data_IF_764023165900
#
_entry.id   IF_764023165900
#
_cell.length_a   1.000
_cell.length_b   1.000
_cell.length_c   1.000
_cell.angle_alpha   90.00
_cell.angle_beta   90.00
_cell.angle_gamma   90.00
#
_symmetry.space_group_name_H-M   'P 1'
#
loop_
_entity.id
_entity.type
_entity.pdbx_description
1 polymer ?
#
# COMPACT_ATOMS: atom_id res chain seq x y z
N UNK A 1 18.76 -7.82 -4.15
CA UNK A 1 19.81 -7.31 -4.20
C UNK A 1 20.15 -6.68 -3.70
N UNK A 2 19.74 -5.37 -2.87
CA UNK A 2 20.07 -4.60 -2.68
C UNK A 2 20.35 -4.30 -0.92
N UNK A 3 18.98 -5.17 -0.48
CA UNK A 3 18.96 -5.63 1.18
C UNK A 3 20.29 -7.03 1.28
N UNK A 4 20.89 -7.59 0.41
CA UNK A 4 21.50 -8.40 0.73
C UNK A 4 23.15 -7.49 0.87
N UNK A 5 22.99 -6.97 -0.06
CA UNK A 5 24.37 -5.75 -0.01
C UNK A 5 24.46 -5.05 1.39
N UNK A 6 23.49 -4.63 2.24
CA UNK A 6 23.63 -4.09 3.09
C UNK A 6 23.87 -5.42 4.10
N UNK A 7 23.69 -6.02 4.16
CA UNK A 7 24.17 -7.45 5.31
C UNK A 7 25.47 -7.84 5.29
N UNK A 8 25.83 -8.08 4.02
CA UNK A 8 27.61 -8.01 3.07
C UNK A 8 28.14 -7.03 4.02
N UNK A 9 27.52 -5.61 3.99
CA UNK A 9 28.46 -4.04 4.04
C UNK A 9 28.57 -4.44 5.69
N UNK A 10 27.32 -4.22 6.59
CA UNK A 10 27.33 -4.58 8.00
C UNK A 10 28.41 -5.65 8.12
N UNK A 11 28.61 -7.07 7.87
CA UNK A 11 29.31 -8.25 8.23
C UNK A 11 30.95 -7.67 7.81
N UNK A 12 31.07 -6.98 6.90
CA UNK A 12 32.39 -6.53 6.27
C UNK A 12 33.02 -5.59 7.25
N UNK A 13 32.21 -4.40 7.75
CA UNK A 13 32.52 -3.31 8.89
C UNK A 13 32.29 -3.94 10.22
N UNK A 14 31.76 -5.18 10.25
CA UNK A 14 32.03 -5.75 12.12
C UNK A 14 30.73 -5.09 12.89
N UNK A 15 29.60 -4.08 12.11
CA UNK A 15 28.75 -3.70 12.60
C UNK A 15 27.28 -4.85 12.31
N UNK A 16 26.38 -4.38 13.51
CA UNK A 16 24.87 -4.88 13.24
C UNK A 16 24.50 -4.63 12.38
N UNK A 17 23.72 -5.12 11.63
CA UNK A 17 23.42 -4.83 10.29
C UNK A 17 21.69 -3.99 10.49
N UNK A 18 21.34 -3.88 12.05
CA UNK A 18 20.21 -3.25 12.30
C UNK A 18 20.96 -1.72 12.53
N UNK A 19 22.01 -1.50 13.05
CA UNK A 19 22.96 -0.32 13.33
C UNK A 19 22.97 0.09 11.84
N UNK A 20 24.29 -0.81 10.89
CA UNK A 20 24.13 -0.25 9.70
C UNK A 20 23.04 0.32 9.24
N UNK A 21 21.75 0.20 9.21
CA UNK A 21 20.92 0.85 8.77
C UNK A 21 20.34 1.73 9.25
N UNK A 22 20.18 2.00 10.73
CA UNK A 22 20.21 3.56 11.59
C UNK A 22 21.05 4.36 10.65
N UNK A 23 22.34 3.97 10.54
CA UNK A 23 23.96 5.00 10.00
C UNK A 23 22.61 6.05 8.32
N UNK A 24 22.78 4.56 8.07
CA UNK A 24 22.26 4.98 6.16
C UNK A 24 20.79 5.27 5.80
N UNK A 25 20.05 4.82 6.87
CA UNK A 25 18.72 4.94 6.59
C UNK A 25 17.80 6.49 6.11
N UNK A 26 17.01 6.42 5.47
CA UNK A 26 16.55 7.98 5.37
C UNK A 26 16.03 8.58 5.91
N UNK A 27 15.76 10.32 6.58
CA UNK A 27 15.33 10.75 7.50
C UNK A 27 14.97 11.65 7.19
N UNK A 28 14.03 12.30 8.18
CA UNK A 28 13.32 13.68 7.83
C UNK A 28 13.76 14.37 7.13
N UNK A 29 13.93 15.42 5.58
CA UNK A 29 15.17 16.24 5.30
C UNK A 29 16.53 15.51 4.36
N UNK A 30 16.59 14.17 4.66
CA UNK A 30 17.45 13.43 3.95
C UNK A 30 17.43 13.84 2.23
N UNK A 31 18.44 13.80 1.61
CA UNK A 31 18.18 14.10 -0.16
C UNK A 31 18.64 12.70 -0.42
N UNK A 32 17.80 11.90 -1.51
CA UNK A 32 18.11 10.24 -1.93
C UNK A 32 18.68 10.76 -3.59
N UNK A 33 19.13 9.61 -3.52
CA UNK A 33 19.91 9.21 -4.57
C UNK A 33 19.78 10.25 -6.19
N UNK A 34 18.81 10.64 -6.46
CA UNK A 34 18.32 11.52 -7.23
C UNK A 34 18.43 12.99 -7.35
N UNK A 35 19.10 13.75 -5.45
CA UNK A 35 18.78 14.26 -5.14
C UNK A 35 17.24 15.42 -4.95
N UNK A 36 16.44 14.36 -4.70
CA UNK A 36 15.36 14.46 -4.11
C UNK A 36 15.27 14.76 -2.84
N UNK A 37 14.78 16.10 -2.10
CA UNK A 37 14.90 16.24 -0.46
C UNK A 37 13.58 15.77 0.06
N UNK A 38 13.21 14.45 0.99
CA UNK A 38 12.13 13.95 1.59
C UNK A 38 11.90 14.91 2.88
N UNK A 39 10.73 15.83 2.10
CA UNK A 39 10.35 17.21 3.21
C UNK A 39 9.12 17.21 3.19
N UNK A 40 8.28 16.69 2.21
CA UNK A 40 6.95 17.21 2.25
C UNK A 40 5.75 16.15 2.99
N UNK A 41 6.33 14.85 3.36
CA UNK A 41 5.81 13.97 3.96
C UNK A 41 6.56 13.36 5.10
N UNK A 42 6.06 12.67 6.15
CA UNK A 42 6.67 11.92 7.32
C UNK A 42 7.25 10.76 6.63
N UNK A 43 8.80 11.05 6.60
CA UNK A 43 9.71 9.99 6.71
C UNK A 43 9.69 9.30 8.25
N UNK A 44 8.74 7.98 7.86
CA UNK A 44 8.65 7.19 9.10
C UNK A 44 9.36 5.36 8.67
N UNK A 45 10.61 5.60 8.32
CA UNK A 45 11.01 4.60 8.12
C UNK A 45 11.99 3.58 9.07
N UNK A 46 12.35 4.86 9.65
CA UNK A 46 13.00 4.21 11.50
C UNK A 46 11.79 3.75 12.20
N UNK A 47 10.64 4.18 12.35
CA UNK A 47 9.42 3.69 12.77
C UNK A 47 9.13 2.47 12.49
N UNK A 48 8.83 2.11 10.93
CA UNK A 48 8.27 0.84 11.00
C UNK A 48 9.41 -0.35 11.08
N UNK A 49 10.32 0.16 11.19
CA UNK A 49 11.97 -0.76 11.11
C UNK A 49 11.53 -1.25 12.75
N UNK A 50 11.78 -0.11 13.79
CA UNK A 50 11.82 -0.42 15.24
C UNK A 50 10.67 -1.18 15.50
N UNK A 51 8.79 -1.01 15.04
CA UNK A 51 8.43 -1.76 15.43
C UNK A 51 8.33 -3.26 15.03
N UNK A 52 8.65 -3.43 13.75
CA UNK A 52 8.62 -4.48 13.59
C UNK A 52 9.79 -5.63 14.52
N UNK A 53 11.15 -5.24 14.35
CA UNK A 53 12.31 -6.00 15.40
C UNK A 53 11.63 -6.14 16.80
N UNK A 54 10.72 -4.88 17.01
CA UNK A 54 10.20 -4.85 18.72
C UNK A 54 9.40 -6.12 18.25
N UNK A 55 8.70 -6.04 17.42
CA UNK A 55 7.11 -7.41 17.43
C UNK A 55 7.78 -8.75 17.56
N UNK A 56 8.81 -9.06 16.33
CA UNK A 56 9.41 -10.46 16.07
C UNK A 56 10.56 -10.66 17.35
N UNK A 57 10.87 -9.88 18.28
CA UNK A 57 11.61 -10.32 19.28
C UNK A 57 13.22 -10.14 18.78
N UNK A 58 13.48 -9.38 17.82
CA UNK A 58 14.22 -9.73 17.09
C UNK A 58 15.69 -10.08 17.91
N UNK A 59 16.37 -9.19 18.30
CA UNK A 59 17.66 -9.42 19.11
C UNK A 59 17.93 -10.33 20.21
N UNK A 60 16.58 -10.92 20.84
CA UNK A 60 16.85 -12.40 21.63
C UNK A 60 16.93 -13.74 20.29
N UNK A 61 16.17 -13.19 19.32
CA UNK A 61 15.66 -14.26 18.62
C UNK A 61 17.04 -14.82 17.85
N UNK A 62 18.01 -13.34 17.39
CA UNK A 62 19.19 -13.09 16.70
C UNK A 62 20.20 -14.40 17.62
N UNK A 63 20.20 -14.37 18.71
CA UNK A 63 21.38 -14.94 19.18
C UNK A 63 21.15 -16.52 19.09
N UNK A 64 19.77 -17.05 18.66
CA UNK A 64 19.60 -18.27 18.49
C UNK A 64 19.67 -19.03 17.14
N UNK A 65 20.67 -18.22 16.20
CA UNK A 65 20.67 -18.39 15.28
C UNK A 65 21.98 -19.26 14.56
N UNK A 66 21.74 -20.54 13.37
CA UNK A 66 22.57 -21.64 14.14
C UNK A 66 23.72 -21.55 13.01
N UNK A 67 23.78 -20.50 11.92
CA UNK A 67 25.05 -19.97 11.13
C UNK A 67 25.64 -21.70 10.51
N UNK A 68 24.89 -22.47 10.38
CA UNK A 68 25.57 -23.76 9.59
C UNK A 68 26.07 -24.73 10.66
N UNK A 69 25.84 -24.87 12.04
CA UNK A 69 26.16 -25.34 12.58
C UNK A 69 25.95 -26.86 12.56
N UNK A 70 27.19 -27.86 12.01
CA UNK A 70 26.88 -29.18 11.48
C UNK A 70 26.25 -30.26 12.99
N UNK A 71 26.70 -29.80 14.31
CA UNK A 71 25.41 -30.63 14.77
C UNK A 71 24.38 -30.50 15.05
N UNK A 72 23.83 -29.89 14.24
CA UNK A 72 22.35 -29.96 14.60
C UNK A 72 21.64 -30.25 13.14
N UNK A 73 20.29 -30.77 13.62
CA UNK A 73 19.80 -31.70 12.75
C UNK A 73 18.61 -30.37 11.69
N UNK A 74 17.99 -29.20 12.83
CA UNK A 74 17.82 -27.89 11.82
C UNK A 74 18.56 -26.36 12.25
N UNK A 75 18.54 -25.80 11.16
CA UNK A 75 19.49 -24.35 11.31
C UNK A 75 18.17 -23.50 11.33
N UNK A 76 18.26 -22.56 12.64
CA UNK A 76 17.38 -21.35 13.04
C UNK A 76 18.16 -20.34 12.27
N UNK A 77 17.00 -19.46 11.66
CA UNK A 77 17.43 -18.60 11.20
C UNK A 77 16.63 -17.13 11.63
N UNK A 78 16.46 -15.90 11.55
CA UNK A 78 16.06 -14.73 11.53
C UNK A 78 16.48 -13.61 10.53
N UNK A 79 15.57 -13.45 9.94
CA UNK A 79 16.38 -11.91 8.88
C UNK A 79 15.20 -10.96 8.52
N UNK A 80 15.54 -9.63 8.23
CA UNK A 80 14.72 -8.63 8.28
C UNK A 80 15.13 -7.58 6.83
N UNK A 81 14.36 -7.12 6.21
CA UNK A 81 14.52 -5.46 5.15
C UNK A 81 13.49 -5.01 5.45
N UNK A 82 14.13 -3.33 5.03
CA UNK A 82 13.62 -2.51 4.93
C UNK A 82 13.49 -1.53 3.67
N UNK A 83 12.28 -0.80 3.37
CA UNK A 83 12.23 0.00 1.86
C UNK A 83 11.54 0.86 2.16
N UNK A 84 11.92 1.80 1.33
CA UNK A 84 11.28 2.89 0.89
C UNK A 84 11.00 3.11 -0.90
N UNK A 85 9.49 3.46 -1.18
CA UNK A 85 9.50 3.62 -2.77
C UNK A 85 8.42 4.45 -2.93
N UNK A 86 8.98 5.25 -3.41
CA UNK A 86 8.20 6.22 -4.16
C UNK A 86 6.39 5.42 -5.16
N UNK A 87 5.60 6.58 -4.61
CA UNK A 87 4.69 6.48 -4.90
C UNK A 87 4.31 7.00 -5.99
N UNK A 88 2.74 6.43 -7.10
CA UNK A 88 2.66 6.84 -8.14
C UNK A 88 3.29 6.66 -9.26
N UNK A 89 2.97 6.89 -10.70
CA UNK A 89 4.03 7.09 -11.72
C UNK A 89 4.94 7.65 -11.54
N UNK A 90 5.01 9.11 -11.13
CA UNK A 90 6.41 10.22 -10.64
C UNK A 90 6.12 10.30 -11.98
N UNK A 91 7.92 10.22 -12.07
CA UNK A 91 8.53 10.98 -13.41
C UNK A 91 8.30 10.12 -14.94
N UNK A 92 7.58 8.87 -14.52
CA UNK A 92 7.11 8.09 -15.67
C UNK A 92 5.99 8.51 -16.57
N UNK A 93 5.43 9.21 -16.18
CA UNK A 93 4.23 9.89 -16.79
C UNK A 93 3.15 10.99 -16.45
N UNK A 94 2.39 11.23 -16.56
CA UNK A 94 1.03 11.90 -16.53
C UNK A 94 0.53 11.38 -16.05
N UNK A 95 0.11 11.71 -14.33
CA UNK A 95 -0.98 10.90 -13.59
C UNK A 95 -2.16 11.45 -12.96
N UNK A 96 -3.37 10.85 -12.41
CA UNK A 96 -4.46 11.70 -12.60
C UNK A 96 -5.29 10.62 -12.53
N UNK A 97 -6.38 10.48 -11.76
CA UNK A 97 -7.42 9.17 -11.74
C UNK A 97 -8.47 10.68 -12.05
N UNK A 98 -9.94 9.70 -12.24
CA UNK A 98 -11.29 10.86 -12.37
C UNK A 98 -12.50 10.19 -11.67
N UNK A 99 -13.17 10.49 -10.71
CA UNK A 99 -14.58 10.02 -10.47
C UNK A 99 -15.66 10.87 -10.57
N UNK A 100 -17.08 9.93 -10.57
CA UNK A 100 -18.25 10.74 -10.80
C UNK A 100 -18.95 10.40 -9.68
N UNK A 101 -19.93 11.26 -9.11
CA UNK A 101 -20.58 10.87 -8.12
C UNK A 101 -22.31 11.56 -8.60
N UNK A 102 -22.88 10.47 -8.58
CA UNK A 102 -24.19 10.71 -9.35
C UNK A 102 -25.60 10.67 -8.32
N UNK A 103 -26.41 11.94 -7.59
CA UNK A 103 -27.17 11.39 -6.85
C UNK A 103 -28.75 10.98 -7.34
N UNK A 104 -29.36 9.75 -6.72
CA UNK A 104 -30.63 9.67 -7.13
C UNK A 104 -31.98 9.98 -6.90
N UNK A 105 -33.41 10.49 -7.25
CA UNK A 105 -34.17 11.15 -6.40
C UNK A 105 -34.31 11.08 -4.86
N UNK A 106 -34.59 9.10 -5.21
CA UNK A 106 -34.34 8.73 -3.80
C UNK A 106 -33.39 9.11 -2.46
N UNK A 107 -31.86 9.91 -3.08
CA UNK A 107 -30.99 10.35 -2.27
C UNK A 107 -29.99 8.72 -1.91
N UNK A 108 -30.27 8.01 -3.28
CA UNK A 108 -28.93 6.72 -3.36
C UNK A 108 -28.13 7.69 -4.22
N UNK A 109 -26.75 7.30 -4.02
CA UNK A 109 -25.46 7.57 -4.68
C UNK A 109 -24.74 6.75 -5.56
N UNK A 110 -24.88 6.59 -6.96
CA UNK A 110 -23.94 6.16 -7.75
C UNK A 110 -22.44 6.42 -7.71
N UNK A 111 -21.13 5.87 -7.55
CA UNK A 111 -19.89 6.62 -7.44
C UNK A 111 -19.70 5.48 -9.15
N UNK A 112 -18.72 5.64 -9.87
CA UNK A 112 -18.53 5.71 -10.62
C UNK A 112 -16.09 6.05 -10.91
N UNK A 113 -15.31 5.49 -10.76
CA UNK A 113 -13.82 5.60 -10.55
C UNK A 113 -13.05 4.69 -11.78
N UNK A 114 -12.22 5.59 -12.13
CA UNK A 114 -10.98 4.91 -13.18
C UNK A 114 -10.28 3.75 -12.44
N UNK A 115 -10.43 3.78 -11.22
CA UNK A 115 -9.92 2.53 -10.34
C UNK A 115 -10.49 1.05 -11.14
N UNK A 116 -9.37 0.11 -11.63
CA UNK A 116 -10.22 -1.03 -11.35
C UNK A 116 -9.87 -1.86 -10.23
N UNK A 117 -11.27 -3.02 -10.10
CA UNK A 117 -10.53 -3.92 -9.34
C UNK A 117 -10.27 -5.17 -10.03
N UNK A 118 -9.09 -5.64 -8.89
CA UNK A 118 -8.16 -6.61 -8.89
C UNK A 118 -8.57 -7.67 -7.87
N UNK A 119 -8.83 -7.46 -6.92
CA UNK A 119 -9.05 -8.17 -5.79
C UNK A 119 -8.48 -7.56 -4.59
N UNK A 120 -7.75 -6.16 -4.95
CA UNK A 120 -7.28 -5.42 -3.58
C UNK A 120 -8.22 -4.87 -2.74
N UNK A 121 -9.63 -4.80 -3.23
CA UNK A 121 -10.75 -4.35 -2.24
C UNK A 121 -10.77 -2.46 -2.88
N UNK A 122 -10.50 -2.25 -4.07
CA UNK A 122 -10.85 -0.82 -4.56
C UNK A 122 -11.99 -0.13 -4.49
N UNK A 123 -12.92 -1.18 -4.77
CA UNK A 123 -14.70 -1.19 -4.99
C UNK A 123 -14.79 -0.59 -3.22
N UNK A 124 -14.62 -1.12 -2.51
CA UNK A 124 -15.10 -0.69 -0.77
C UNK A 124 -14.23 0.27 -0.06
N UNK A 125 -12.93 0.90 -0.73
CA UNK A 125 -12.06 1.99 -0.07
C UNK A 125 -12.84 3.26 -0.70
N UNK A 126 -13.61 3.14 -2.11
CA UNK A 126 -13.48 4.68 -2.66
C UNK A 126 -15.33 4.46 -1.98
N UNK A 127 -15.73 3.36 -1.97
CA UNK A 127 -17.45 3.68 -1.18
C UNK A 127 -16.68 4.32 -0.25
N UNK A 128 -16.11 3.56 0.75
CA UNK A 128 -15.68 4.29 2.19
C UNK A 128 -15.01 5.86 2.35
N UNK A 129 -14.74 6.19 1.08
CA UNK A 129 -14.00 7.36 0.77
C UNK A 129 -15.63 8.61 0.81
N UNK A 130 -16.53 8.00 -0.18
CA UNK A 130 -17.39 8.82 -0.55
C UNK A 130 -18.40 8.79 0.59
N UNK A 131 -18.62 8.24 1.44
CA UNK A 131 -19.03 7.85 2.63
C UNK A 131 -18.83 8.73 3.47
N UNK A 132 -17.61 8.22 4.02
CA UNK A 132 -16.75 9.82 4.81
C UNK A 132 -16.95 11.11 4.22
N UNK A 133 -16.91 11.83 3.47
CA UNK A 133 -16.91 12.88 3.14
C UNK A 133 -17.85 13.33 2.51
N UNK A 134 -19.01 12.53 2.47
CA UNK A 134 -21.03 13.19 2.24
C UNK A 134 -21.33 12.48 3.73
N UNK A 135 -21.21 12.31 4.42
CA UNK A 135 -21.58 11.75 5.31
C UNK A 135 -23.12 11.01 5.82
N UNK A 136 -22.88 10.20 4.91
CA UNK A 136 -23.68 9.14 4.71
C UNK A 136 -23.30 8.10 4.78
N UNK A 137 -24.20 6.88 4.98
CA UNK A 137 -23.93 5.36 5.39
C UNK A 137 -23.33 4.38 3.88
N UNK A 138 -22.48 3.82 4.10
CA UNK A 138 -21.98 2.87 2.62
C UNK A 138 -23.12 2.15 2.34
N UNK A 139 -24.23 1.79 3.18
CA UNK A 139 -25.58 1.32 2.56
C UNK A 139 -26.04 2.32 1.24
N UNK A 140 -26.12 3.61 1.45
CA UNK A 140 -26.23 4.47 0.62
C UNK A 140 -25.80 4.65 -0.51
N UNK A 141 -24.37 4.43 -0.85
CA UNK A 141 -23.43 4.42 -2.08
C UNK A 141 -23.14 2.52 -2.61
N UNK A 142 -24.00 3.07 -4.19
CA UNK A 142 -23.66 1.92 -5.01
C UNK A 142 -22.28 2.17 -6.08
N UNK A 143 -21.09 1.27 -6.10
CA UNK A 143 -20.24 1.30 -7.00
C UNK A 143 -20.58 0.87 -8.32
N UNK A 144 -20.18 1.26 -9.64
CA UNK A 144 -20.45 0.86 -10.60
C UNK A 144 -19.10 0.26 -10.88
N UNK A 145 -19.11 -0.66 -11.55
CA UNK A 145 -17.98 -1.26 -12.35
C UNK A 145 -17.39 -0.77 -12.99
N UNK A 146 -16.15 0.05 -13.42
CA UNK A 146 -15.35 0.94 -14.36
C UNK A 146 -15.74 -0.30 -15.94
N UNK A 147 -16.18 0.97 -16.68
CA UNK A 147 -15.54 0.14 -17.86
C UNK A 147 -15.62 1.56 -18.99
N UNK A 148 -14.99 1.29 -19.92
CA UNK A 148 -14.22 2.04 -20.81
C UNK A 148 -15.74 3.06 -21.72
N UNK A 149 -17.33 2.37 -21.64
CA UNK A 149 -17.79 3.26 -21.97
C UNK A 149 -18.15 3.91 -21.44
N UNK A 150 -18.01 3.98 -20.22
CA UNK A 150 -19.18 4.83 -18.90
C UNK A 150 -18.22 5.80 -18.04
N UNK A 151 -16.81 5.53 -17.82
CA UNK A 151 -16.40 6.48 -17.18
C UNK A 151 -14.86 6.78 -17.87
N UNK A 152 -14.37 7.91 -17.69
CA UNK A 152 -13.14 8.75 -18.38
C UNK A 152 -12.18 7.86 -17.97
N UNK A 153 -10.93 7.93 -18.52
CA UNK A 153 -9.58 6.72 -18.79
C UNK A 153 -8.99 7.40 -17.29
N UNK A 154 -8.72 6.64 -16.22
CA UNK A 154 -7.96 7.08 -14.93
C UNK A 154 -6.92 6.13 -14.85
N UNK A 155 -6.17 5.88 -15.85
CA UNK A 155 -4.96 5.31 -16.74
C UNK A 155 -4.90 3.90 -15.87
N UNK A 156 -3.79 3.03 -15.59
CA UNK A 156 -3.55 1.54 -15.41
C UNK A 156 -3.50 1.65 -13.70
N UNK A 157 -3.85 0.81 -12.98
CA UNK A 157 -3.78 0.60 -11.94
C UNK A 157 -2.61 -0.26 -11.27
N UNK A 158 -1.85 0.32 -11.22
CA UNK A 158 -0.27 -0.03 -11.35
C UNK A 158 0.42 1.19 -10.08
N UNK A 159 1.83 0.97 -9.64
CA UNK A 159 2.99 2.01 -8.77
C UNK A 159 1.88 2.15 -7.68
N UNK A 160 0.55 1.04 -6.79
CA UNK A 160 0.01 1.26 -5.73
C UNK A 160 -0.73 3.02 -5.44
N UNK A 161 -0.93 3.37 -6.95
CA UNK A 161 -1.55 4.70 -7.23
C UNK A 161 -3.11 4.64 -6.83
N UNK A 162 -3.94 3.15 -7.01
CA UNK A 162 -5.22 3.45 -6.98
C UNK A 162 -5.76 4.06 -5.48
N UNK A 163 -5.76 3.90 -4.50
CA UNK A 163 -6.24 4.92 -3.36
C UNK A 163 -5.97 5.85 -3.03
N UNK A 164 -4.84 6.22 -3.67
CA UNK A 164 -3.92 7.49 -3.64
C UNK A 164 -4.76 8.99 -4.78
N UNK A 165 -4.73 8.06 -5.74
CA UNK A 165 -5.65 9.03 -7.19
C UNK A 165 -7.08 9.08 -7.14
N UNK A 166 -7.56 7.86 -7.24
CA UNK A 166 -8.64 7.33 -7.08
C UNK A 166 -9.31 7.97 -6.07
N UNK A 167 -8.86 7.68 -4.84
CA UNK A 167 -9.40 8.70 -3.48
C UNK A 167 -9.64 9.94 -3.63
N UNK A 168 -8.53 10.39 -3.78
CA UNK A 168 -8.26 12.02 -4.14
C UNK A 168 -9.26 12.49 -5.13
N UNK A 169 -10.06 11.68 -6.71
CA UNK A 169 -10.79 12.16 -7.34
C UNK A 169 -12.09 12.02 -6.79
N UNK A 170 -12.07 10.89 -6.01
CA UNK A 170 -13.41 10.67 -5.14
C UNK A 170 -13.64 11.72 -4.06
N UNK A 171 -12.76 12.35 -3.37
CA UNK A 171 -13.24 13.17 -2.51
C UNK A 171 -13.50 14.75 -3.37
N UNK A 172 -12.61 14.71 -4.13
CA UNK A 172 -12.68 15.70 -5.20
C UNK A 172 -14.32 16.49 -5.83
N UNK A 173 -15.07 15.18 -5.97
CA UNK A 173 -16.20 14.49 -6.58
C UNK A 173 -17.06 15.22 -5.23
N UNK A 174 -16.72 14.55 -4.15
CA UNK A 174 -17.74 14.65 -3.12
C UNK A 174 -17.78 16.26 -2.61
N UNK A 175 -16.33 16.65 -2.46
CA UNK A 175 -16.35 18.33 -2.41
C UNK A 175 -17.55 19.37 -3.22
N UNK A 176 -17.14 19.35 -4.40
CA UNK A 176 -17.98 19.09 -5.88
C UNK A 176 -19.66 18.87 -5.50
N UNK A 177 -20.00 17.72 -5.37
CA UNK A 177 -21.05 17.80 -4.95
C UNK A 177 -21.74 18.40 -3.50
N UNK A 178 -20.81 18.87 -2.28
CA UNK A 178 -21.30 19.89 -1.51
C UNK A 178 -22.08 20.92 -1.64
N UNK A 179 -20.82 21.24 -2.62
CA UNK A 179 -21.09 22.63 -3.14
C UNK A 179 -22.15 23.30 -3.78
N UNK A 180 -22.45 22.33 -4.60
CA UNK A 180 -23.69 22.65 -5.42
C UNK A 180 -25.11 22.04 -4.20
N UNK A 181 -25.12 21.48 -3.63
CA UNK A 181 -25.92 21.28 -2.47
C UNK A 181 -26.24 22.22 -1.72
N UNK A 182 -25.08 23.02 -1.35
CA UNK A 182 -24.95 24.06 0.16
C UNK A 182 -25.31 25.11 -0.94
N UNK A 183 -24.94 26.00 -1.98
CA UNK A 183 -25.52 26.43 -3.31
C UNK A 183 -27.38 26.43 -3.40
N UNK A 184 -28.10 25.12 -3.59
CA UNK A 184 -28.89 25.42 -3.77
C UNK A 184 -29.83 25.24 -2.56
N UNK A 185 -28.93 25.06 -0.94
CA UNK A 185 -29.84 25.18 0.10
C UNK A 185 -29.47 26.65 0.72
N UNK A 186 -28.59 27.71 0.32
CA UNK A 186 -28.18 28.98 0.63
C UNK A 186 -29.16 29.90 -0.50
N UNK A 187 -29.25 29.70 -1.47
CA UNK A 187 -30.36 29.80 -2.40
C UNK A 187 -31.82 30.04 -2.15
N UNK A 188 -32.36 28.65 -1.70
CA UNK A 188 -33.58 28.77 -1.82
C UNK A 188 -34.65 28.84 -0.15
N UNK A 189 -33.10 28.41 1.08
CA UNK A 189 -33.66 28.09 2.33
C UNK A 189 -32.68 29.44 3.12
N UNK A 190 -31.98 30.37 2.55
CA UNK A 190 -31.10 31.31 2.86
C UNK A 190 -30.13 30.94 4.60
N UNK A 191 -29.72 29.35 4.11
CA UNK A 191 -28.81 28.82 5.07
C UNK A 191 -27.67 28.14 4.13
N UNK A 192 -26.38 28.31 4.64
CA UNK A 192 -25.34 27.94 4.39
C UNK A 192 -24.83 26.39 5.21
N UNK A 193 -25.10 25.63 4.53
CA UNK A 193 -23.91 23.90 4.84
C UNK A 193 -23.02 24.45 5.15
N UNK A 194 -22.42 23.26 6.14
CA UNK A 194 -21.00 23.54 6.68
C UNK A 194 -20.69 21.88 6.65
N UNK A 195 -21.25 21.16 7.36
CA UNK A 195 -21.19 20.21 7.63
C UNK A 195 -22.58 18.74 7.08
N UNK A 196 -21.52 17.85 6.48
CA UNK A 196 -22.66 16.83 6.10
C UNK A 196 -21.98 15.39 7.08
N UNK A 197 -23.10 15.40 7.88
CA UNK A 197 -22.76 14.16 9.00
C UNK A 197 -24.01 13.15 9.71
N UNK A 198 -24.38 11.67 9.02
CA UNK A 198 -25.01 11.17 9.85
C UNK A 198 -26.46 11.63 8.76
N UNK A 199 -26.36 11.65 7.69
CA UNK A 199 -27.37 11.69 6.66
C UNK A 199 -27.98 13.52 7.20
N UNK A 200 -27.48 14.23 7.91
CA UNK A 200 -27.82 15.61 8.53
C UNK A 200 -26.72 17.01 7.69
N UNK A 201 -27.68 17.52 7.38
CA UNK A 201 -26.93 18.95 6.97
C UNK A 201 -26.66 20.02 7.85
N UNK A 202 -26.05 20.40 8.12
CA UNK A 202 -25.86 21.27 9.66
C UNK A 202 -25.47 22.87 8.71
N UNK A 203 -25.26 23.96 9.70
CA UNK A 203 -24.83 25.26 9.37
C UNK A 203 -23.15 25.18 10.35
N UNK A 204 -22.61 26.18 10.23
CA UNK A 204 -21.62 26.75 11.36
C UNK A 204 -21.78 26.80 12.57
N UNK A 205 -23.25 26.61 12.43
CA UNK A 205 -23.35 26.89 14.63
C UNK A 205 -23.75 25.19 14.96
N UNK A 206 -23.21 23.85 13.95
CA UNK A 206 -23.92 22.48 14.02
C UNK A 206 -25.10 22.54 14.33
N UNK A 207 -26.04 23.67 13.79
CA UNK A 207 -27.72 23.35 13.85
C UNK A 207 -28.19 22.53 12.94
N UNK A 208 -28.96 21.41 12.53
CA UNK A 208 -29.33 20.95 11.42
C UNK A 208 -30.04 21.91 10.75
N UNK A 209 -29.90 22.02 9.51
CA UNK A 209 -30.72 22.55 8.16
C UNK A 209 -31.50 21.82 7.89
N UNK A 210 -31.25 20.39 7.58
CA UNK A 210 -32.60 19.86 6.89
C UNK A 210 -31.35 18.04 6.63
N UNK A 211 -32.35 17.26 6.45
CA UNK A 211 -32.05 15.94 6.13
C UNK A 211 -31.18 15.34 4.68
N UNK A 212 -30.30 14.76 4.69
CA UNK A 212 -29.72 14.35 3.08
C UNK A 212 -30.96 14.52 1.95
N UNK A 213 -31.61 13.52 2.29
CA UNK A 213 -33.01 13.48 1.78
C UNK A 213 -33.89 14.55 1.04
N UNK A 214 -33.81 15.77 2.37
CA UNK A 214 -34.79 16.87 2.07
C UNK A 214 -33.79 17.73 0.99
N UNK A 215 -32.22 17.58 1.28
CA UNK A 215 -31.78 18.29 0.48
C UNK A 215 -31.68 18.00 -1.06
N UNK A 216 -32.05 17.00 -0.93
CA UNK A 216 -31.99 15.89 -2.36
C UNK A 216 -33.17 16.33 -3.35
N UNK A 217 -34.24 16.32 -2.62
CA UNK A 217 -35.50 16.41 -3.09
C UNK A 217 -36.12 18.48 -3.44
N UNK A 218 -34.99 18.99 -2.09
CA UNK A 218 -35.36 20.12 -3.36
C UNK A 218 -34.08 21.01 -3.76
N UNK A 219 -33.50 19.83 -4.18
CA UNK A 219 -32.45 20.09 -6.13
C UNK A 219 -32.98 19.59 -6.95
N UNK A 220 -33.42 18.40 -6.85
CA UNK A 220 -34.41 17.71 -8.16
C UNK A 220 -35.91 18.90 -8.42
N UNK A 221 -36.30 19.26 -7.21
CA UNK A 221 -37.97 20.34 -7.30
C UNK A 221 -37.22 21.79 -8.14
N UNK A 222 -36.11 22.14 -8.01
CA UNK A 222 -35.37 23.52 -8.30
C UNK A 222 -34.71 23.17 -9.64
N UNK A 223 -35.26 21.52 -10.09
CA UNK A 223 -34.03 21.48 -11.34
C UNK A 223 -32.53 21.53 -11.15
N UNK A 224 -32.07 21.61 -10.26
CA UNK A 224 -30.58 21.44 -9.92
C UNK A 224 -30.48 19.98 -9.74
N UNK A 225 -29.41 19.35 -10.79
CA UNK A 225 -29.05 18.06 -10.85
C UNK A 225 -27.84 17.66 -9.81
N UNK A 226 -28.09 17.24 -8.63
CA UNK A 226 -27.12 16.80 -8.04
C UNK A 226 -26.26 15.58 -8.72
N UNK A 227 -24.78 16.22 -9.30
CA UNK A 227 -23.96 15.84 -10.18
C UNK A 227 -22.92 16.23 -10.23
N UNK A 228 -21.87 15.47 -9.62
CA UNK A 228 -20.37 15.77 -9.49
C UNK A 228 -19.13 14.85 -10.08
N UNK A 229 -18.39 15.59 -10.96
CA UNK A 229 -17.20 14.78 -11.98
C UNK A 229 -16.01 15.25 -10.93
N UNK A 230 -15.25 14.52 -10.17
CA UNK A 230 -13.83 15.06 -9.67
C UNK A 230 -12.99 14.69 -10.37
N UNK A 231 -11.56 15.50 -10.39
CA UNK A 231 -10.25 14.85 -11.12
C UNK A 231 -9.59 14.99 -10.21
N UNK A 232 -8.68 13.89 -9.33
CA UNK A 232 -7.55 14.52 -8.94
C UNK A 232 -5.82 14.52 -9.74
N UNK A 233 -5.11 14.95 -10.14
CA UNK A 233 -4.05 15.08 -10.51
C UNK A 233 -3.03 15.08 -9.42
N UNK A 234 -2.05 14.31 -9.95
CA UNK A 234 -0.73 14.05 -9.02
C UNK A 234 0.14 15.72 -8.72
N UNK A 235 0.54 15.93 -7.82
CA UNK A 235 1.33 16.69 -7.76
C UNK A 235 2.88 16.87 -8.65
N UNK A 236 3.01 18.09 -9.42
CA UNK A 236 3.88 18.15 -10.03
C UNK A 236 5.32 16.99 -9.77
N UNK A 237 6.18 16.62 -10.30
CA UNK A 237 7.34 16.15 -10.47
C UNK A 237 8.28 16.49 -11.24
N UNK A 238 9.63 16.92 -10.95
CA UNK A 238 10.54 16.78 -11.80
C UNK A 238 11.35 15.69 -12.26
N UNK A 239 11.96 15.65 -13.59
CA UNK A 239 13.28 14.76 -13.51
C UNK A 239 14.19 15.18 -15.05
N UNK A 240 15.67 15.24 -14.61
CA UNK A 240 16.27 15.62 -16.05
C UNK A 240 16.57 13.90 -16.65
N UNK A 241 16.23 13.77 -17.41
CA UNK A 241 16.72 12.48 -18.14
C UNK A 241 18.29 12.14 -18.07
N UNK A 242 19.68 13.71 -18.16
CA UNK A 242 20.35 13.25 -18.86
C UNK A 242 21.52 13.23 -17.16
N UNK A 243 20.98 13.78 -16.41
CA UNK A 243 21.71 13.25 -15.04
C UNK A 243 21.14 12.27 -14.35
N UNK A 244 19.88 12.02 -14.45
CA UNK A 244 18.78 11.00 -13.61
C UNK A 244 18.70 11.87 -12.11
N UNK A 245 18.16 13.29 -12.31
CA UNK A 245 18.18 13.52 -10.80
C UNK A 245 16.94 14.69 -11.55
N UNK A 246 16.13 14.53 -10.05
CA UNK A 246 14.59 15.60 -9.63
C UNK A 246 13.80 14.85 -8.43
N UNK A 247 12.95 15.56 -8.21
CA UNK A 247 11.93 15.28 -7.38
C UNK A 247 10.92 13.81 -8.20
N UNK A 248 11.71 12.88 -8.73
CA UNK A 248 10.89 12.07 -9.23
C UNK A 248 9.67 11.44 -8.90
N UNK A 249 8.89 11.29 -7.38
CA UNK A 249 8.18 10.85 -6.65
C UNK A 249 7.26 12.60 -5.60
N UNK A 250 6.52 12.63 -5.63
CA UNK A 250 5.60 13.58 -4.62
C UNK A 250 5.35 13.15 -3.46
N UNK A 251 5.45 11.57 -3.03
CA UNK A 251 5.06 10.95 -1.81
C UNK A 251 5.96 9.82 -1.80
N UNK A 252 5.73 9.11 -1.06
CA UNK A 252 6.86 7.50 -0.36
C UNK A 252 6.30 6.82 0.81
N UNK A 253 6.15 5.74 0.60
CA UNK A 253 5.55 4.60 1.70
C UNK A 253 6.94 3.79 1.94
N UNK A 254 6.88 3.66 3.51
CA UNK A 254 8.18 3.16 4.06
C UNK A 254 7.97 1.61 4.56
N UNK A 255 8.44 1.16 4.89
CA UNK A 255 8.49 -0.39 4.95
C UNK A 255 9.45 -1.46 5.39
N UNK A 256 8.84 -2.14 6.58
CA UNK A 256 9.87 -3.31 6.81
C UNK A 256 9.24 -4.26 7.31
N UNK A 257 10.00 -5.69 7.17
CA UNK A 257 9.44 -7.18 7.07
C UNK A 257 10.71 -7.63 7.56
N UNK A 258 9.77 -8.87 8.54
CA UNK A 258 10.94 -10.02 9.30
C UNK A 258 10.74 -11.46 9.41
N UNK A 259 11.05 -12.24 8.86
CA UNK A 259 10.85 -13.56 8.88
C UNK A 259 11.89 -14.38 9.56
N UNK A 260 11.06 -15.29 10.04
CA UNK A 260 12.03 -16.46 11.22
C UNK A 260 11.21 -17.63 10.52
N UNK A 261 12.36 -18.70 10.27
CA UNK A 261 12.69 -19.98 9.91
C UNK A 261 13.46 -20.82 10.22
N UNK A 262 13.29 -21.82 10.13
CA UNK A 262 13.90 -23.10 10.24
C UNK A 262 14.45 -24.14 8.59
N UNK A 263 15.62 -24.40 8.90
CA UNK A 263 15.79 -25.18 7.69
C UNK A 263 16.54 -26.41 7.64
N UNK A 264 16.25 -27.46 7.49
CA UNK A 264 16.16 -28.75 7.41
C UNK A 264 17.86 -29.35 7.06
N UNK A 265 18.53 -29.38 8.06
CA UNK A 265 20.50 -29.54 7.48
C UNK A 265 19.95 -30.66 6.65
N UNK A 266 19.70 -32.35 6.57
CA UNK A 266 19.97 -32.92 5.34
C UNK A 266 19.52 -32.98 4.22
N UNK A 267 18.10 -31.97 4.17
CA UNK A 267 17.37 -32.20 2.84
C UNK A 267 17.46 -31.18 2.02
N UNK A 268 17.34 -29.85 2.78
CA UNK A 268 17.51 -28.47 2.73
C UNK A 268 15.92 -28.31 2.94
N UNK A 269 15.35 -28.53 3.28
CA UNK A 269 13.45 -28.13 3.65
C UNK A 269 13.66 -26.69 4.04
N UNK A 270 13.24 -25.61 3.44
CA UNK A 270 12.95 -24.23 4.36
C UNK A 270 11.61 -24.59 5.44
N UNK A 271 11.06 -23.93 6.29
CA UNK A 271 10.01 -23.83 6.99
C UNK A 271 10.03 -22.60 7.55
N UNK A 272 8.89 -21.71 7.25
CA UNK A 272 8.70 -20.23 8.44
C UNK A 272 7.84 -20.46 9.00
N UNK A 273 8.56 -20.09 9.87
CA UNK A 273 7.57 -20.41 11.18
C UNK A 273 7.13 -18.79 11.79
N UNK A 274 7.31 -17.37 11.21
CA UNK A 274 6.52 -16.36 12.12
C UNK A 274 7.12 -15.09 11.13
N UNK A 275 6.42 -14.39 10.54
CA UNK A 275 6.45 -12.74 9.24
C UNK A 275 5.76 -11.59 10.33
N UNK A 276 6.56 -10.90 10.51
CA UNK A 276 6.37 -9.56 10.77
C UNK A 276 6.33 -8.27 9.72
N UNK A 277 5.02 -7.72 9.70
CA UNK A 277 5.28 -6.53 8.43
C UNK A 277 5.02 -5.55 8.64
N UNK A 278 5.25 -3.80 9.26
CA UNK A 278 5.14 -2.89 9.33
C UNK A 278 5.13 -2.01 7.73
N UNK A 279 4.08 -1.13 7.60
CA UNK A 279 4.47 -0.30 6.23
C UNK A 279 3.63 1.08 6.85
N UNK A 280 3.69 2.01 6.34
CA UNK A 280 3.22 3.60 7.00
C UNK A 280 1.86 3.76 5.49
N UNK A 281 1.18 3.70 6.12
CA UNK A 281 -0.45 3.66 4.51
C UNK A 281 -1.06 5.13 4.81
N UNK A 282 -0.26 6.03 5.33
CA UNK A 282 -0.67 7.25 5.25
C UNK A 282 -1.81 7.37 6.26
N UNK A 283 -3.15 7.32 5.95
CA UNK A 283 -4.55 6.98 6.70
C UNK A 283 -4.96 5.49 6.20
N UNK A 284 -5.26 4.15 7.12
CA UNK A 284 -5.41 3.65 7.00
C UNK A 284 -7.62 3.58 6.80
N UNK A 285 -7.95 3.59 5.07
CA UNK A 285 -9.62 3.70 5.16
C UNK A 285 -9.94 2.54 5.01
N UNK A 286 -9.35 1.43 5.43
CA UNK A 286 -9.87 0.05 6.01
C UNK A 286 -9.06 -1.02 6.59
N UNK A 287 -8.74 -0.77 7.42
CA UNK A 287 -7.67 -1.05 8.10
C UNK A 287 -7.64 -3.02 8.55
N UNK A 288 -8.79 -3.67 7.97
CA UNK A 288 -8.69 -4.70 7.86
C UNK A 288 -8.46 -5.58 6.31
N UNK A 289 -9.12 -4.82 5.35
CA UNK A 289 -8.39 -4.98 3.84
C UNK A 289 -6.82 -4.17 4.20
N UNK A 290 -6.75 -3.21 4.63
CA UNK A 290 -4.93 -2.92 4.55
C UNK A 290 -4.13 -4.27 5.01
N UNK A 291 -4.41 -4.95 5.99
CA UNK A 291 -4.19 -6.19 7.21
C UNK A 291 -4.04 -7.09 5.95
N UNK A 292 -5.15 -7.37 5.12
CA UNK A 292 -5.43 -8.20 4.15
C UNK A 292 -4.42 -8.54 2.92
N UNK A 293 -3.97 -7.07 2.61
CA UNK A 293 -2.83 -6.34 1.58
C UNK A 293 -1.48 -7.02 2.24
N UNK A 294 -1.21 -6.70 3.08
CA UNK A 294 -0.01 -7.18 3.88
C UNK A 294 0.51 -8.82 3.86
N UNK A 295 -0.76 -9.37 3.98
CA UNK A 295 -0.68 -11.13 4.20
C UNK A 295 -0.62 -11.58 3.07
N UNK A 296 -1.24 -11.18 1.79
CA UNK A 296 -1.40 -11.27 0.27
C UNK A 296 -0.01 -10.99 -0.25
N UNK A 297 0.49 -10.05 0.27
CA UNK A 297 1.87 -9.23 -0.31
C UNK A 297 3.15 -10.40 0.39
N UNK A 298 3.24 -10.39 1.84
CA UNK A 298 4.14 -11.33 2.39
C UNK A 298 3.84 -12.63 1.91
N UNK A 299 2.32 -13.31 1.38
CA UNK A 299 2.42 -14.65 0.77
C UNK A 299 3.10 -14.72 -0.40
N UNK A 300 3.23 -13.68 -1.09
CA UNK A 300 3.39 -13.22 -2.70
C UNK A 300 4.90 -12.85 -2.73
N UNK A 301 5.25 -12.45 -2.20
CA UNK A 301 6.99 -12.15 -1.69
C UNK A 301 7.55 -13.22 -0.91
N UNK A 302 7.05 -14.48 -0.41
CA UNK A 302 8.02 -16.23 0.07
C UNK A 302 7.41 -16.92 -1.04
N UNK A 303 6.51 -16.85 -1.62
CA UNK A 303 6.22 -17.62 -3.02
C UNK A 303 7.52 -17.13 -4.14
N UNK A 304 7.50 -16.16 -4.40
CA UNK A 304 8.91 -15.49 -4.92
C UNK A 304 9.97 -15.82 -4.59
N UNK A 305 10.26 -15.78 -3.08
CA UNK A 305 11.47 -16.49 -2.70
C UNK A 305 12.17 -17.58 -2.70
N UNK A 306 10.82 -18.29 -2.55
CA UNK A 306 11.24 -20.29 -2.03
C UNK A 306 10.67 -20.99 -3.64
N UNK A 307 9.38 -20.46 -4.50
CA UNK A 307 8.65 -21.59 -5.16
C UNK A 307 8.29 -21.36 -7.15
N UNK A 308 8.36 -20.21 -6.84
CA UNK A 308 7.47 -19.57 -7.96
C UNK A 308 9.13 -19.37 -8.78
N UNK A 309 9.00 -20.44 -10.09
CA UNK A 309 9.90 -20.52 -11.08
C UNK A 309 8.78 -20.75 -12.60
N UNK A 310 9.29 -19.73 -13.53
CA UNK A 310 9.01 -19.67 -14.48
C UNK A 310 10.12 -20.07 -15.83
N UNK A 311 10.92 -20.85 -15.91
CA UNK A 311 11.73 -21.36 -17.06
C UNK A 311 11.39 -21.42 -18.16
N UNK A 312 11.79 -21.01 -19.44
CA UNK A 312 11.67 -20.77 -20.76
C UNK A 312 12.66 -22.28 -21.18
N UNK A 313 11.68 -22.72 -22.29
CA UNK A 313 12.12 -23.63 -22.95
C UNK A 313 12.34 -22.98 -24.46
N UNK A 314 12.69 -22.88 -25.67
CA UNK A 314 12.66 -22.23 -26.70
C UNK A 314 11.59 -21.21 -26.67
N UNK A 315 11.60 -20.20 -26.05
CA UNK A 315 10.95 -19.03 -25.61
C UNK A 315 9.80 -19.55 -25.49
N UNK A 316 8.96 -20.83 -24.93
CA UNK A 316 7.98 -21.51 -24.36
C UNK A 316 8.04 -21.20 -22.93
N UNK A 317 6.82 -20.87 -22.08
CA UNK A 317 6.76 -21.37 -20.82
C UNK A 317 6.59 -22.92 -20.75
N UNK A 318 7.57 -23.23 -19.91
CA UNK A 318 7.55 -24.46 -19.49
C UNK A 318 6.20 -24.70 -18.21
N UNK A 319 5.98 -24.07 -17.04
CA UNK A 319 4.43 -24.34 -16.48
C UNK A 319 3.54 -23.59 -17.33
N UNK A 320 2.87 -24.56 -17.70
CA UNK A 320 1.31 -24.39 -18.57
C UNK A 320 -0.06 -24.18 -17.73
N UNK A 321 0.52 -24.25 -16.19
CA UNK A 321 -0.70 -24.25 -15.32
C UNK A 321 -0.47 -24.53 -13.68
N UNK A 322 -1.20 -23.69 -13.19
CA UNK A 322 -0.91 -23.74 -11.25
C UNK A 322 -0.36 -25.21 -10.86
N UNK A 323 -0.54 -26.54 -11.06
CA UNK A 323 -0.16 -27.88 -10.97
C UNK A 323 1.52 -27.67 -10.91
N UNK A 324 1.52 -27.04 -12.08
CA UNK A 324 3.52 -26.95 -12.27
C UNK A 324 3.89 -25.93 -12.02
N UNK A 325 3.93 -24.58 -12.18
CA UNK A 325 3.72 -23.35 -11.66
C UNK A 325 3.43 -22.99 -10.41
N UNK A 326 4.20 -23.74 -9.32
CA UNK A 326 3.53 -23.51 -7.76
C UNK A 326 3.40 -22.55 -7.10
N UNK A 327 2.24 -21.88 -6.31
CA UNK A 327 2.11 -20.62 -5.47
C UNK A 327 2.43 -21.23 -3.84
N UNK A 328 2.26 -20.47 -2.85
CA UNK A 328 2.46 -20.56 -1.06
C UNK A 328 0.95 -21.37 -1.13
N UNK A 329 1.03 -22.13 -0.66
CA UNK A 329 -0.22 -22.62 -0.13
C UNK A 329 -0.51 -22.19 1.39
N UNK A 330 -1.86 -22.24 1.95
CA UNK A 330 -2.15 -21.47 3.11
C UNK A 330 -1.38 -22.62 4.67
N UNK A 331 -1.09 -23.81 4.06
CA UNK A 331 -0.16 -24.65 5.11
C UNK A 331 1.22 -24.49 5.11
N UNK A 332 1.17 -23.58 3.91
CA UNK A 332 2.76 -23.36 3.88
C UNK A 332 3.08 -22.09 4.38
N UNK A 333 2.39 -21.30 4.89
CA UNK A 333 2.74 -19.88 6.02
C UNK A 333 1.92 -20.00 6.97
N UNK A 334 3.28 -19.28 7.57
CA UNK A 334 3.37 -18.99 9.06
C UNK A 334 2.21 -18.50 9.98
N UNK A 335 2.49 -18.00 10.91
CA UNK A 335 1.89 -16.90 11.81
C UNK A 335 2.16 -15.76 10.99
N UNK A 336 1.40 -15.06 10.68
CA UNK A 336 1.63 -13.48 10.35
C UNK A 336 1.57 -12.25 11.23
N UNK A 337 2.28 -11.31 11.83
CA UNK A 337 1.72 -9.99 12.22
C UNK A 337 1.87 -8.99 11.17
N UNK A 338 0.39 -8.39 10.89
CA UNK A 338 0.15 -7.15 10.39
C UNK A 338 0.40 -5.82 11.12
N UNK A 339 1.73 -4.87 11.43
CA UNK A 339 1.44 -3.52 11.92
C UNK A 339 1.52 -2.42 10.72
N UNK A 340 0.30 -1.76 10.72
CA UNK A 340 -0.29 -0.48 10.24
C UNK A 340 -0.16 0.65 11.24
N UNK A 341 0.89 1.42 10.25
CA UNK A 341 1.51 2.60 10.42
C UNK A 341 0.93 3.85 9.78
N UNK A 342 0.43 4.86 10.89
CA UNK A 342 -0.38 5.83 9.86
C UNK A 342 0.31 7.26 10.34
N UNK A 343 0.81 7.86 8.91
CA UNK A 343 1.04 9.24 8.93
C UNK A 343 0.58 9.51 7.66
N UNK A 344 -0.93 10.41 8.09
CA UNK A 344 -1.66 10.83 7.26
C UNK A 344 -1.10 11.76 5.96
N UNK A 345 -1.19 11.72 4.85
CA UNK A 345 -0.12 12.04 3.60
C UNK A 345 -0.68 13.39 3.42
N UNK A 346 -0.12 14.50 3.49
CA UNK A 346 -1.02 16.52 3.31
C UNK A 346 -0.86 15.76 1.65
N UNK A 347 -0.17 15.30 0.57
CA UNK A 347 -0.10 15.28 -1.06
C UNK A 347 -1.41 14.52 -1.33
N UNK A 348 -2.43 13.90 -0.97
CA UNK A 348 -3.31 13.03 -1.52
C UNK A 348 -4.82 13.83 -0.42
N UNK A 349 -5.56 13.96 -0.71
CA UNK A 349 -7.02 14.46 -0.39
C UNK A 349 -7.39 13.73 0.64
N UNK A 350 -7.65 11.98 0.14
CA UNK A 350 -7.99 11.30 0.94
C UNK A 350 -7.09 10.78 2.33
N UNK A 351 -5.73 11.38 1.89
CA UNK A 351 -4.57 11.09 2.93
C UNK A 351 -3.76 9.90 2.97
N UNK A 352 -4.55 8.81 2.05
CA UNK A 352 -4.12 7.32 2.75
C UNK A 352 -3.01 7.29 1.39
N UNK A 353 -1.96 6.55 1.41
CA UNK A 353 -1.08 5.97 0.71
C UNK A 353 -1.12 4.70 0.23
N UNK A 354 -0.81 4.26 -1.02
CA UNK A 354 -1.19 2.87 -1.80
C UNK A 354 -0.07 1.92 -0.83
N UNK A 355 -0.42 0.50 -0.50
CA UNK A 355 0.29 -0.22 -0.21
C UNK A 355 0.30 -2.04 -1.21
N UNK A 356 -0.33 -1.78 -2.05
CA UNK A 356 -0.10 -2.91 -3.24
C UNK A 356 1.04 -3.41 -3.33
N UNK A 357 2.22 -2.87 -3.71
CA UNK A 357 3.43 -3.29 -4.41
C UNK A 357 4.35 -3.48 -3.27
N UNK A 358 4.40 -2.26 -2.05
CA UNK A 358 5.12 -2.31 -1.18
C UNK A 358 5.50 -3.61 -0.10
N UNK A 359 4.17 -4.24 -0.27
CA UNK A 359 3.68 -5.34 1.34
C UNK A 359 4.64 -6.74 0.53
N UNK A 360 5.28 -6.73 -1.03
CA UNK A 360 5.72 -7.85 -1.09
C UNK A 360 7.22 -7.46 -1.42
N UNK A 361 7.83 -6.60 -1.78
CA UNK A 361 8.91 -6.06 -2.16
C UNK A 361 10.50 -6.95 -0.98
N UNK A 362 9.89 -6.51 0.13
CA UNK A 362 10.87 -6.96 1.40
C UNK A 362 10.50 -8.08 1.90
N UNK A 363 9.59 -9.22 1.30
CA UNK A 363 9.52 -10.17 1.86
C UNK A 363 10.49 -11.21 1.46
N UNK A 364 11.25 -11.63 -0.06
CA UNK A 364 12.37 -12.21 -0.37
C UNK A 364 13.34 -11.94 0.17
N UNK A 365 13.95 -11.05 0.25
CA UNK A 365 15.26 -10.39 0.43
C UNK A 365 15.48 -10.54 2.02
N UNK A 366 14.33 -10.32 3.39
CA UNK A 366 14.37 -10.89 4.82
C UNK A 366 14.03 -12.26 5.00
N UNK A 367 13.29 -13.11 3.59
CA UNK A 367 13.87 -14.82 3.75
C UNK A 367 15.48 -14.85 3.54
N UNK A 368 16.05 -14.56 2.70
CA UNK A 368 17.13 -14.34 2.41
C UNK A 368 18.62 -14.34 3.33
N UNK A 369 18.07 -12.83 3.94
CA UNK A 369 18.61 -12.87 5.05
C UNK A 369 18.47 -13.99 6.39
N UNK A 370 17.48 -14.11 6.14
CA UNK A 370 17.11 -15.13 7.64
C UNK A 370 17.77 -16.62 7.34
N UNK A 371 17.53 -16.75 5.98
CA UNK A 371 18.41 -18.11 5.00
C UNK A 371 19.95 -18.21 6.08
N UNK A 372 20.50 -16.88 5.45
CA UNK A 372 22.23 -16.78 5.76
C UNK A 372 22.16 -16.76 7.33
N UNK A 373 21.57 -16.31 8.06
CA UNK A 373 21.69 -16.92 9.31
C UNK A 373 20.82 -18.26 9.99
N UNK A 374 20.57 -19.23 9.15
CA UNK A 374 20.65 -20.34 9.51
C UNK A 374 21.14 -20.95 9.05
N UNK A 375 22.22 -20.74 7.87
CA UNK A 375 23.21 -21.73 6.60
C UNK A 375 24.24 -21.28 7.14
N UNK A 376 24.46 -19.91 7.36
CA UNK A 376 26.25 -19.07 6.61
C UNK A 376 26.24 -19.51 5.30
N UNK A 377 25.38 -19.42 4.21
CA UNK A 377 25.00 -19.34 3.27
C UNK A 377 24.65 -18.47 2.65
N UNK A 378 24.71 -17.72 1.32
CA UNK A 378 24.14 -16.23 0.37
C UNK A 378 23.63 -16.87 -0.41
N UNK A 379 22.48 -16.88 -1.10
CA UNK A 379 22.05 -17.19 -2.29
C UNK A 379 21.37 -16.14 -2.97
N UNK A 380 22.18 -15.88 -4.05
CA UNK A 380 21.51 -14.84 -4.95
C UNK A 380 20.61 -15.29 -6.32
N UNK A 381 20.08 -16.32 -6.77
CA UNK A 381 19.27 -16.50 -6.98
C UNK A 381 18.10 -17.17 -6.82
N UNK A 382 16.63 -16.66 -6.87
CA UNK A 382 15.62 -16.91 -6.39
C UNK A 382 14.88 -17.80 -7.93
N UNK A 383 14.15 -18.61 -7.43
CA UNK A 383 13.69 -19.20 -6.38
C UNK A 383 14.96 -19.50 -5.16
N UNK A 384 14.89 -19.27 -4.45
CA UNK A 384 16.24 -19.82 -3.27
C UNK A 384 15.99 -21.40 -3.16
N UNK A 385 16.88 -22.17 -3.42
CA UNK A 385 17.17 -23.19 -3.45
C UNK A 385 18.28 -24.37 -2.83
N UNK A 386 18.09 -24.61 -1.72
CA UNK A 386 19.35 -25.15 -1.16
C UNK A 386 19.82 -26.27 -1.70
N UNK A 387 20.90 -26.83 -1.97
CA UNK A 387 21.55 -27.91 -2.47
C UNK A 387 21.76 -28.94 -1.18
N UNK A 388 20.92 -30.19 -1.33
CA UNK A 388 21.65 -30.91 -1.17
C UNK A 388 23.59 -31.24 -0.78
N UNK A 389 23.66 -31.40 0.68
CA UNK A 389 24.98 -31.09 1.03
C UNK A 389 25.41 -32.59 0.76
#
# INVERSE_FOLDING_TARGET
AIEQLVEIAAEKLGISEVEFRRINMVKQGSTTVTNQVLDNHVVSLKEVMDKVLKEIDYEKKLKRCSFGDPDLDKWYGIGFAISYRGMSLGAEGVDFNSAIINVQPDGSVLLETGVHENGQGAESVMILIAAEELGLPVSRIRYRMPSTSNIPDGGTTVASRGTLLGGGATTNAAKILKDIITEALQTHLKRKAKYFEQEQILDARREVICSWNEAISLCFSKQIYPYAFGVFQAPRVTWDEETGHGNAYFTWVYGCQAVELEVEAKTGKITLLNMVAAHDVGKAINPEMVRGQFYGGMATGAGYGLMEEFPLKDGAGIPTNFHQYRLMRATDMPEMTAIIVENPDPSSPSRAKGIGEPTLEITAPAIANAIYRATKQRYVDQPIKLRKS
#
